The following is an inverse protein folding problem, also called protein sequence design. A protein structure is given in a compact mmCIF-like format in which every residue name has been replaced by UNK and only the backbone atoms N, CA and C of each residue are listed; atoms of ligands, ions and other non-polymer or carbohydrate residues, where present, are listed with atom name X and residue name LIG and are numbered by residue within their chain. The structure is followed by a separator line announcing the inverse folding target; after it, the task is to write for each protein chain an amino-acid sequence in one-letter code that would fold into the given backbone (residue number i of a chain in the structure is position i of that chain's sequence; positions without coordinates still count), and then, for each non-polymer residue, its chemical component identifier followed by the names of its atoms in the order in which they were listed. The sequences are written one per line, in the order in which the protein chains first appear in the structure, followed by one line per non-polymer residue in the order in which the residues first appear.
data_IF_144943236130
#
_entry.id   IF_144943236130
#
_cell.length_a   1.000
_cell.length_b   1.000
_cell.length_c   1.000
_cell.angle_alpha   90.00
_cell.angle_beta   90.00
_cell.angle_gamma   90.00
#
_symmetry.space_group_name_H-M   'P 1'
#
loop_
_entity.id
_entity.type
_entity.pdbx_description
1 polymer ?
#
# COMPACT_ATOMS: atom_id res chain seq x y z
N UNK A 1 19.54 -41.64 22.87
CA UNK A 1 19.93 -40.15 23.14
C UNK A 1 19.28 -39.47 21.72
N UNK A 2 18.18 -38.60 21.65
CA UNK A 2 17.79 -37.93 20.40
C UNK A 2 18.36 -36.28 20.52
N UNK A 3 18.98 -36.30 20.29
CA UNK A 3 19.26 -34.55 19.94
C UNK A 3 18.15 -33.46 19.49
N UNK A 4 17.82 -32.98 20.11
CA UNK A 4 16.49 -32.18 19.67
C UNK A 4 17.21 -31.05 18.72
N UNK A 5 17.12 -31.28 17.28
CA UNK A 5 17.25 -29.36 16.85
C UNK A 5 16.54 -28.98 16.93
N UNK A 6 17.39 -27.50 17.43
CA UNK A 6 16.50 -26.10 17.35
C UNK A 6 16.10 -25.56 16.29
N UNK A 7 15.20 -25.24 15.29
CA UNK A 7 14.96 -25.18 14.44
C UNK A 7 15.21 -23.76 14.38
N UNK A 8 16.11 -22.67 13.83
CA UNK A 8 16.35 -21.23 14.11
C UNK A 8 15.61 -20.86 12.95
N UNK A 9 14.12 -20.06 13.13
CA UNK A 9 13.53 -19.61 11.83
C UNK A 9 13.61 -18.09 11.18
N UNK A 10 14.36 -17.92 10.37
CA UNK A 10 15.11 -17.57 9.61
C UNK A 10 13.86 -15.91 9.66
N UNK A 11 13.87 -14.47 9.60
CA UNK A 11 13.47 -13.56 10.16
C UNK A 11 13.20 -12.53 9.03
N UNK A 12 12.74 -12.71 7.92
CA UNK A 12 12.91 -12.11 6.83
C UNK A 12 11.15 -11.65 6.09
N UNK A 13 10.10 -11.78 6.34
CA UNK A 13 9.32 -11.46 5.36
C UNK A 13 8.04 -10.66 5.66
N UNK A 14 8.24 -9.28 6.12
CA UNK A 14 7.19 -8.46 6.96
C UNK A 14 7.01 -6.89 5.89
N UNK A 15 7.95 -6.47 4.54
CA UNK A 15 8.06 -5.11 4.42
C UNK A 15 6.77 -5.53 2.95
N UNK A 16 6.46 -6.52 2.22
CA UNK A 16 5.54 -6.49 1.63
C UNK A 16 4.46 -6.32 2.15
N UNK A 17 3.82 -7.09 2.95
CA UNK A 17 2.60 -7.50 3.35
C UNK A 17 1.93 -5.59 3.91
N UNK A 18 2.57 -4.59 4.31
CA UNK A 18 2.10 -3.75 4.58
C UNK A 18 1.45 -2.68 3.42
N UNK A 19 2.34 -2.87 2.54
CA UNK A 19 2.25 -2.35 0.91
C UNK A 19 0.79 -3.25 0.50
N UNK A 20 0.61 -4.23 0.72
CA UNK A 20 -0.24 -4.90 0.03
C UNK A 20 -1.91 -4.50 1.05
N UNK A 21 -1.57 -4.68 2.44
CA UNK A 21 -2.78 -4.26 2.86
C UNK A 21 -3.38 -3.17 2.99
N UNK A 22 -2.57 -2.06 2.73
CA UNK A 22 -3.11 -0.68 2.43
C UNK A 22 -3.52 -1.09 1.36
N UNK A 23 -3.05 -1.79 0.29
CA UNK A 23 -3.48 -1.97 -1.04
C UNK A 23 -5.08 -2.72 -1.34
N UNK A 24 -5.74 -3.62 -0.74
CA UNK A 24 -6.83 -4.36 -0.26
C UNK A 24 -7.63 -3.21 0.03
N UNK A 25 -7.45 -2.65 0.82
CA UNK A 25 -8.07 -1.23 1.30
C UNK A 25 -8.39 -0.52 -0.07
N UNK A 26 -7.70 0.01 -0.69
CA UNK A 26 -7.70 0.76 -1.66
C UNK A 26 -8.50 0.10 -2.93
N UNK A 27 -8.21 -0.97 -3.46
CA UNK A 27 -9.12 -1.74 -4.38
C UNK A 27 -10.63 -1.51 -4.39
N UNK A 28 -10.51 -1.15 -3.26
CA UNK A 28 -12.37 -1.36 -3.25
C UNK A 28 -13.11 -0.46 -3.66
N UNK A 29 -12.60 0.31 -4.29
CA UNK A 29 -12.82 1.20 -5.09
C UNK A 29 -13.46 1.30 -6.75
N UNK A 30 -15.06 1.56 -6.39
CA UNK A 30 -15.92 1.31 -8.15
C UNK A 30 -15.70 0.32 -9.00
N UNK A 31 -16.73 -0.58 -8.31
CA UNK A 31 -17.13 -1.48 -9.22
C UNK A 31 -18.80 -1.58 -10.00
N UNK A 32 -19.62 -0.32 -9.41
CA UNK A 32 -20.47 0.06 -10.09
C UNK A 32 -20.84 0.47 -11.45
N UNK A 33 -19.75 0.95 -12.05
CA UNK A 33 -19.49 1.29 -13.72
C UNK A 33 -18.97 0.60 -14.29
N UNK A 34 -19.70 -0.56 -14.87
CA UNK A 34 -19.79 -0.91 -16.36
C UNK A 34 -20.24 0.46 -17.07
N UNK A 35 -19.70 1.15 -17.26
CA UNK A 35 -20.32 1.92 -18.58
C UNK A 35 -19.61 1.86 -19.87
N UNK A 36 -19.80 1.31 -20.54
CA UNK A 36 -19.05 1.26 -22.56
C UNK A 36 -18.57 2.42 -22.44
N UNK A 37 -17.18 2.55 -22.34
CA UNK A 37 -16.32 3.93 -22.91
C UNK A 37 -16.57 4.13 -24.09
N UNK A 38 -17.69 4.30 -24.46
CA UNK A 38 -17.88 4.89 -26.23
C UNK A 38 -16.70 5.97 -26.37
N UNK A 39 -15.43 5.30 -27.32
CA UNK A 39 -14.19 6.47 -27.21
C UNK A 39 -15.16 7.57 -28.41
N UNK A 40 -14.79 9.03 -27.96
CA UNK A 40 -15.54 10.11 -28.30
C UNK A 40 -13.97 10.27 -28.69
N UNK A 41 -13.88 10.60 -29.82
CA UNK A 41 -12.59 11.35 -30.54
C UNK A 41 -12.40 12.57 -29.81
N UNK A 42 -11.24 13.10 -28.92
CA UNK A 42 -10.88 14.07 -28.43
C UNK A 42 -10.46 14.85 -29.68
N UNK A 43 -11.02 16.25 -29.74
CA UNK A 43 -10.36 17.13 -30.41
C UNK A 43 -9.17 17.25 -30.35
N UNK A 44 -7.99 17.24 -31.61
CA UNK A 44 -7.01 18.06 -31.57
C UNK A 44 -6.94 19.36 -30.71
N UNK A 45 -6.59 19.68 -29.55
CA UNK A 45 -6.07 20.92 -28.80
C UNK A 45 -4.71 20.91 -29.02
N UNK A 46 -4.40 21.95 -29.93
CA UNK A 46 -2.90 22.18 -30.15
C UNK A 46 -2.12 22.35 -28.76
N UNK A 47 -1.65 21.41 -28.53
CA UNK A 47 -0.99 21.24 -27.41
C UNK A 47 0.52 22.05 -27.32
N UNK A 48 0.27 22.84 -26.72
CA UNK A 48 1.67 24.33 -25.92
C UNK A 48 1.41 23.74 -24.55
N UNK A 49 0.61 23.18 -23.72
CA UNK A 49 0.66 22.83 -22.59
C UNK A 49 1.99 21.94 -22.09
N UNK A 50 2.86 23.40 -21.65
CA UNK A 50 3.95 22.82 -21.22
C UNK A 50 4.00 21.50 -19.96
N UNK A 51 4.44 20.50 -20.30
CA UNK A 51 4.72 19.04 -19.84
C UNK A 51 5.07 19.76 -18.35
N UNK A 52 4.33 19.95 -17.51
CA UNK A 52 5.04 19.87 -15.82
C UNK A 52 5.81 18.82 -15.47
N UNK A 53 7.01 19.11 -15.59
CA UNK A 53 7.54 17.65 -15.21
C UNK A 53 7.43 17.44 -14.38
N UNK A 54 6.91 16.35 -14.13
CA UNK A 54 6.53 15.39 -12.56
C UNK A 54 7.46 15.02 -11.86
N UNK A 55 8.37 15.98 -11.44
CA UNK A 55 9.32 15.84 -10.22
C UNK A 55 9.24 14.45 -9.32
N UNK A 56 10.42 13.84 -9.93
CA UNK A 56 10.17 12.19 -9.13
C UNK A 56 11.27 13.02 -7.36
N UNK A 57 10.38 12.38 -6.76
CA UNK A 57 11.00 12.67 -4.85
C UNK A 57 12.29 11.97 -5.11
N UNK A 58 13.66 12.65 -4.65
CA UNK A 58 14.61 11.42 -4.00
C UNK A 58 14.62 11.99 -2.47
N UNK A 59 15.06 11.02 -1.91
CA UNK A 59 15.58 10.17 -0.84
C UNK A 59 16.65 9.75 -0.62
N UNK A 60 16.99 9.59 0.56
CA UNK A 60 18.09 8.68 1.15
C UNK A 60 17.24 7.54 2.46
N UNK A 61 16.80 6.02 2.30
CA UNK A 61 16.75 5.57 3.29
C UNK A 61 17.96 4.65 4.16
N UNK A 62 18.87 4.71 4.88
CA UNK A 62 19.80 4.42 4.96
C UNK A 62 19.60 2.94 4.46
N UNK A 63 21.35 2.23 4.37
CA UNK A 63 21.42 0.85 4.54
C UNK A 63 21.08 0.69 5.87
N UNK A 64 20.49 -0.97 6.08
CA UNK A 64 20.80 -1.79 7.76
C UNK A 64 22.29 -2.32 7.78
N UNK A 65 23.73 -1.56 8.05
CA UNK A 65 24.86 -1.66 8.17
C UNK A 65 24.88 -3.27 8.97
N UNK A 66 24.46 -3.23 10.06
CA UNK A 66 24.67 -3.81 11.21
C UNK A 66 24.43 -5.70 11.31
N UNK A 67 23.93 -6.02 10.36
CA UNK A 67 23.63 -7.10 10.03
C UNK A 67 24.18 -8.60 9.73
N UNK A 68 25.46 -7.93 9.07
CA UNK A 68 26.82 -8.50 8.64
C UNK A 68 27.68 -8.86 9.51
N UNK A 69 28.04 -7.84 10.74
CA UNK A 69 28.78 -8.53 11.22
C UNK A 69 28.80 -8.83 12.69
N UNK A 70 27.67 -9.46 13.30
CA UNK A 70 26.78 -10.27 14.31
C UNK A 70 26.99 -11.30 13.92
N UNK A 71 26.80 -12.09 12.88
CA UNK A 71 26.70 -13.57 11.94
C UNK A 71 28.04 -13.88 11.56
N UNK A 72 29.39 -14.26 13.00
CA UNK A 72 30.37 -14.87 12.50
C UNK A 72 29.91 -16.26 13.03
N UNK A 73 29.45 -17.05 12.76
CA UNK A 73 29.20 -18.31 13.35
C UNK A 73 28.56 -18.71 12.21
N UNK A 74 28.28 -19.70 11.19
CA UNK A 74 27.15 -20.12 10.30
C UNK A 74 27.06 -19.61 9.29
N UNK A 75 27.43 -19.12 8.40
CA UNK A 75 27.31 -18.78 7.34
C UNK A 75 26.64 -19.10 6.18
N UNK A 76 25.30 -19.82 6.30
CA UNK A 76 24.76 -20.31 5.13
C UNK A 76 23.99 -18.57 4.20
N UNK A 77 24.79 -18.33 3.63
CA UNK A 77 24.70 -17.24 2.07
C UNK A 77 23.46 -17.30 1.86
N UNK A 78 22.65 -17.00 2.12
CA UNK A 78 21.15 -16.06 1.75
C UNK A 78 21.30 -15.76 0.23
N UNK A 79 21.17 -15.93 -1.21
CA UNK A 79 21.51 -15.57 -1.57
C UNK A 79 20.13 -15.09 -2.20
N UNK A 80 19.46 -14.29 -2.64
CA UNK A 80 18.46 -13.48 -3.12
C UNK A 80 18.00 -14.49 -4.44
N UNK A 81 17.53 -14.31 -4.56
CA UNK A 81 16.77 -15.23 -6.15
C UNK A 81 17.09 -13.72 -7.11
N UNK A 82 17.06 -13.93 -8.24
CA UNK A 82 17.10 -12.90 -9.48
C UNK A 82 15.16 -12.28 -9.63
N UNK A 83 14.91 -11.46 -9.86
CA UNK A 83 13.59 -10.55 -9.62
C UNK A 83 12.63 -11.97 -10.37
N UNK A 84 12.84 -12.53 -11.69
CA UNK A 84 11.90 -13.77 -11.89
C UNK A 84 11.86 -14.63 -11.02
N UNK A 85 12.59 -14.98 -10.58
CA UNK A 85 11.60 -16.03 -9.52
C UNK A 85 11.86 -16.05 -8.41
N UNK A 86 11.45 -14.52 -8.27
CA UNK A 86 11.27 -13.72 -6.77
C UNK A 86 9.65 -14.41 -5.81
N UNK A 87 8.76 -14.91 -6.62
CA UNK A 87 7.36 -14.96 -6.71
C UNK A 87 7.36 -16.17 -5.36
N UNK A 88 8.41 -17.32 -5.71
CA UNK A 88 8.39 -18.52 -4.48
C UNK A 88 9.16 -18.14 -3.09
N UNK A 89 10.14 -17.34 -3.26
CA UNK A 89 10.96 -16.86 -2.15
C UNK A 89 9.56 -15.91 -1.47
N UNK A 90 9.06 -14.94 -2.09
CA UNK A 90 8.49 -13.96 -0.89
C UNK A 90 7.30 -14.76 -0.67
N UNK A 91 6.34 -15.13 -1.19
CA UNK A 91 5.01 -16.42 -0.80
C UNK A 91 5.78 -17.16 0.50
N UNK A 92 7.02 -17.95 0.19
CA UNK A 92 7.40 -18.75 1.41
C UNK A 92 7.57 -17.67 2.91
N UNK A 93 8.24 -16.33 2.71
CA UNK A 93 8.52 -15.50 3.29
C UNK A 93 7.60 -15.22 4.25
N UNK A 94 6.40 -14.67 3.18
CA UNK A 94 5.32 -14.15 3.97
C UNK A 94 4.80 -15.12 4.63
N UNK A 95 4.36 -16.40 4.27
CA UNK A 95 3.89 -17.30 5.08
C UNK A 95 4.36 -17.38 6.52
N UNK A 96 5.67 -17.38 6.65
CA UNK A 96 6.03 -17.14 8.27
C UNK A 96 5.65 -16.20 8.44
N UNK A 97 5.45 -14.79 8.58
CA UNK A 97 5.10 -13.62 9.11
C UNK A 97 3.49 -13.84 9.71
N UNK A 98 2.70 -13.97 8.31
CA UNK A 98 1.21 -13.84 8.66
C UNK A 98 0.68 -15.52 8.07
N UNK A 99 0.02 -15.74 9.24
CA UNK A 99 -1.06 -16.63 8.85
C UNK A 99 -2.45 -16.85 8.37
N UNK A 100 -2.59 -14.92 7.80
CA UNK A 100 -3.68 -14.74 7.48
C UNK A 100 -3.89 -14.99 5.66
N UNK A 101 -4.68 -15.51 5.68
CA UNK A 101 -5.54 -16.50 4.36
C UNK A 101 -5.60 -15.34 3.21
N UNK A 102 -5.96 -14.32 3.63
CA UNK A 102 -6.18 -13.56 3.07
C UNK A 102 -4.88 -12.72 2.14
N UNK A 103 -3.91 -12.86 2.97
CA UNK A 103 -2.70 -12.10 2.79
C UNK A 103 -2.04 -13.23 1.65
N UNK A 104 -2.17 -14.42 1.68
CA UNK A 104 -1.82 -15.48 0.65
C UNK A 104 -2.24 -15.56 -0.47
N UNK A 105 -3.61 -15.09 -0.60
CA UNK A 105 -4.56 -15.04 -1.85
C UNK A 105 -3.77 -13.69 -2.37
N UNK A 106 -3.41 -12.59 -1.84
CA UNK A 106 -2.96 -11.57 -2.60
C UNK A 106 -1.82 -11.79 -3.10
N UNK A 107 -1.13 -12.48 -2.64
CA UNK A 107 0.62 -13.34 -3.16
C UNK A 107 0.59 -14.29 -4.23
N UNK A 108 -1.13 -14.61 -4.58
CA UNK A 108 -1.28 -15.35 -5.43
C UNK A 108 -0.86 -15.24 -6.89
N UNK A 109 -0.76 -14.04 -7.39
CA UNK A 109 -0.56 -13.32 -8.62
C UNK A 109 0.94 -13.90 -9.03
N UNK A 110 1.53 -13.52 -10.07
CA UNK A 110 2.90 -13.55 -10.61
C UNK A 110 3.40 -12.46 -10.65
N UNK A 111 4.63 -11.87 -10.76
CA UNK A 111 5.69 -11.01 -10.77
C UNK A 111 4.94 -10.27 -9.49
N UNK A 112 4.90 -11.22 -8.11
CA UNK A 112 4.99 -9.99 -7.19
C UNK A 112 5.18 -8.83 -7.10
N UNK A 113 6.40 -8.86 -6.96
CA UNK A 113 7.83 -7.73 -6.58
C UNK A 113 7.16 -6.62 -7.23
N UNK A 114 7.20 -6.91 -8.95
CA UNK A 114 7.28 -5.83 -9.82
C UNK A 114 5.30 -4.90 -9.68
N UNK A 115 4.38 -6.34 -9.22
CA UNK A 115 3.20 -5.56 -8.96
C UNK A 115 3.31 -4.49 -8.15
N UNK A 116 4.07 -4.94 -6.74
CA UNK A 116 4.28 -4.33 -5.41
C UNK A 116 4.84 -2.84 -5.87
N UNK A 117 5.70 -2.48 -6.65
CA UNK A 117 6.79 -1.61 -6.99
C UNK A 117 5.78 -0.66 -8.02
N UNK A 118 4.90 -1.08 -8.54
CA UNK A 118 4.01 -0.36 -9.85
C UNK A 118 2.94 0.27 -8.84
N UNK A 119 2.69 -0.74 -8.14
CA UNK A 119 1.57 -0.12 -6.80
C UNK A 119 1.90 1.05 -5.72
N UNK A 120 3.06 0.80 -5.12
CA UNK A 120 4.33 2.13 -4.51
C UNK A 120 4.08 3.26 -5.40
N UNK A 121 4.78 3.60 -6.36
CA UNK A 121 4.62 4.41 -7.44
C UNK A 121 3.27 5.06 -7.79
N UNK A 122 1.92 4.50 -7.76
CA UNK A 122 0.72 5.02 -8.33
C UNK A 122 0.51 5.66 -6.80
N UNK A 123 0.89 5.06 -5.81
CA UNK A 123 0.19 5.61 -4.18
C UNK A 123 1.00 6.67 -3.93
N UNK A 124 2.47 6.47 -4.49
CA UNK A 124 3.21 8.05 -4.14
C UNK A 124 2.67 9.10 -4.57
N UNK A 125 1.83 8.99 -6.00
CA UNK A 125 1.18 10.16 -6.65
C UNK A 125 -0.15 10.20 -6.24
N UNK A 126 -0.60 9.16 -5.28
CA UNK A 126 -1.98 9.35 -4.50
C UNK A 126 -3.22 8.91 -5.28
N UNK A 127 -2.83 7.90 -6.55
CA UNK A 127 -3.18 7.00 -7.07
C UNK A 127 -3.60 5.46 -6.64
N UNK A 128 -5.05 4.88 -6.89
CA UNK A 128 -4.54 3.59 -6.91
C UNK A 128 -5.49 2.94 -7.77
N UNK A 129 -4.09 1.96 -7.72
CA UNK A 129 -4.41 0.54 -9.15
C UNK A 129 -5.15 -0.25 -8.81
N UNK A 130 -6.30 -0.29 -8.47
CA UNK A 130 -7.49 -1.51 -8.32
C UNK A 130 -7.24 -2.71 -9.04
N UNK A 131 -7.00 -3.03 -10.14
CA UNK A 131 -6.65 -4.23 -10.87
C UNK A 131 -4.96 -4.72 -10.89
N UNK A 132 -4.01 -4.20 -10.12
CA UNK A 132 -2.77 -4.60 -10.08
C UNK A 132 -3.20 -5.82 -9.46
N UNK A 133 -3.68 -5.92 -8.33
CA UNK A 133 -4.18 -7.67 -7.59
C UNK A 133 -5.64 -8.04 -7.38
N UNK A 134 -5.46 -9.56 -7.56
CA UNK A 134 -6.68 -10.34 -7.48
C UNK A 134 -7.26 -9.45 -5.73
N UNK A 135 -7.54 -8.68 -6.00
CA UNK A 135 -8.82 -8.21 -4.80
C UNK A 135 -10.39 -8.10 -4.81
N UNK A 136 -11.04 -8.49 -4.11
CA UNK A 136 -12.33 -8.36 -4.16
C UNK A 136 -12.35 -7.06 -3.11
N UNK A 137 -13.89 -6.53 -4.31
CA UNK A 137 -14.16 -5.11 -3.79
C UNK A 137 -15.25 -5.31 -2.32
N UNK A 138 -15.31 -4.78 -1.21
CA UNK A 138 -16.60 -4.58 -0.38
C UNK A 138 -17.65 -5.24 -0.71
N UNK A 139 -18.48 -6.07 -0.23
CA UNK A 139 -19.32 -6.67 -0.17
C UNK A 139 -20.55 -5.70 -0.03
N UNK A 140 -21.69 -5.11 -0.42
CA UNK A 140 -22.71 -4.50 -0.88
C UNK A 140 -22.76 -3.17 -1.06
N UNK A 141 -23.20 -2.18 -1.35
CA UNK A 141 -23.40 -1.00 -1.85
C UNK A 141 -23.13 -0.03 -0.50
N UNK A 142 -22.69 1.20 -1.34
CA UNK A 142 -22.61 2.74 -0.16
C UNK A 142 -23.70 2.71 0.83
N UNK A 143 -23.42 2.60 2.05
CA UNK A 143 -24.85 3.33 2.40
C UNK A 143 -25.06 4.53 3.10
N UNK A 144 -25.74 5.19 2.55
CA UNK A 144 -26.06 6.55 2.94
C UNK A 144 -27.27 6.92 4.03
N UNK A 145 -27.17 7.88 4.70
CA UNK A 145 -28.57 8.15 5.86
C UNK A 145 -29.04 9.86 5.13
N UNK A 146 -30.59 10.03 5.26
CA UNK A 146 -31.22 10.93 4.74
C UNK A 146 -31.58 11.47 5.39
N UNK A 147 -31.06 13.02 6.03
CA UNK A 147 -31.62 13.70 7.19
C UNK A 147 -31.85 15.12 6.60
N UNK A 148 -33.04 15.66 7.01
CA UNK A 148 -33.08 17.13 6.75
C UNK A 148 -33.24 17.53 5.15
N UNK A 149 -33.01 16.48 4.23
CA UNK A 149 -33.11 16.61 2.41
C UNK A 149 -31.71 16.70 2.46
N UNK A 150 -30.78 16.66 3.13
CA UNK A 150 -29.00 16.11 3.26
C UNK A 150 -28.80 14.92 2.88
N UNK A 151 -28.03 14.59 2.26
CA UNK A 151 -27.27 12.77 2.12
C UNK A 151 -26.26 13.05 2.88
N UNK A 152 -25.76 11.98 3.69
CA UNK A 152 -24.81 11.71 4.89
C UNK A 152 -23.83 10.29 4.70
N UNK A 153 -22.89 9.79 4.65
CA UNK A 153 -22.27 8.86 4.60
C UNK A 153 -22.41 8.45 5.96
N UNK A 154 -22.77 7.07 5.69
CA UNK A 154 -23.30 5.77 6.99
C UNK A 154 -22.43 5.42 7.72
N UNK A 155 -22.12 5.71 8.64
CA UNK A 155 -21.14 5.18 9.68
C UNK A 155 -21.33 3.44 9.64
N UNK A 156 -22.11 2.91 9.06
CA UNK A 156 -22.27 1.49 8.93
C UNK A 156 -21.02 1.18 7.46
N UNK A 157 -20.67 2.10 6.92
CA UNK A 157 -19.80 1.63 5.65
C UNK A 157 -18.18 1.32 6.41
N UNK A 158 -17.94 1.70 7.72
CA UNK A 158 -16.76 1.67 8.05
C UNK A 158 -16.41 0.14 8.11
N UNK A 159 -17.26 -0.23 8.68
CA UNK A 159 -17.18 -1.81 9.00
C UNK A 159 -17.13 -2.92 7.96
N UNK A 160 -17.59 -2.04 6.36
CA UNK A 160 -16.93 -2.62 5.05
C UNK A 160 -15.56 -2.64 5.22
N UNK A 161 -15.13 -2.48 5.80
CA UNK A 161 -13.23 -2.06 5.63
C UNK A 161 -12.68 -2.89 7.09
N UNK A 162 -13.17 -3.29 7.99
CA UNK A 162 -12.81 -4.03 9.57
C UNK A 162 -12.02 -5.12 8.82
N UNK A 163 -12.20 -6.06 8.04
CA UNK A 163 -11.18 -7.43 7.23
C UNK A 163 -10.21 -6.86 6.77
N UNK A 164 -9.80 -6.06 5.82
CA UNK A 164 -9.10 -5.21 5.23
C UNK A 164 -7.94 -4.85 6.48
N UNK A 165 -8.64 -3.88 7.37
CA UNK A 165 -7.73 -3.22 8.61
C UNK A 165 -7.40 -4.15 9.52
N UNK A 166 -7.93 -5.59 9.84
CA UNK A 166 -7.12 -6.26 10.33
C UNK A 166 -6.50 -6.83 10.15
N UNK A 167 -6.37 -7.28 8.54
CA UNK A 167 -4.75 -7.73 8.12
C UNK A 167 -3.63 -6.99 8.10
N UNK A 168 -3.91 -5.60 7.65
CA UNK A 168 -3.21 -4.31 8.15
C UNK A 168 -2.60 -4.26 9.37
N UNK A 169 -3.62 -4.06 10.34
CA UNK A 169 -3.03 -4.37 11.69
C UNK A 169 -2.39 -5.33 11.96
N UNK A 170 -2.71 -6.69 11.61
CA UNK A 170 -1.75 -8.12 12.08
C UNK A 170 0.04 -8.00 11.75
N UNK A 171 0.34 -6.92 10.88
CA UNK A 171 1.15 -6.76 10.21
C UNK A 171 2.57 -6.80 11.59
N UNK A 172 3.66 -7.34 11.52
CA UNK A 172 4.69 -6.81 12.49
C UNK A 172 5.35 -5.19 11.51
N UNK A 173 5.70 -4.38 12.05
CA UNK A 173 6.00 -3.38 11.33
C UNK A 173 7.49 -3.70 11.08
N UNK A 174 8.22 -4.06 12.63
CA UNK A 174 9.42 -4.07 13.10
C UNK A 174 9.80 -4.53 11.58
N UNK A 175 9.09 -6.48 11.83
CA UNK A 175 9.58 -6.80 10.53
C UNK A 175 9.57 -6.63 9.30
N UNK A 176 8.60 -5.94 9.13
CA UNK A 176 8.15 -5.66 7.56
C UNK A 176 9.26 -4.75 7.17
N UNK A 177 10.25 -3.27 8.16
CA UNK A 177 11.29 -2.59 7.59
C UNK A 177 12.39 -3.78 7.51
N UNK A 178 12.31 -4.73 8.37
CA UNK A 178 13.76 -5.68 8.37
C UNK A 178 13.90 -6.56 6.94
N UNK A 179 12.53 -6.69 6.67
CA UNK A 179 12.83 -7.16 4.85
C UNK A 179 12.73 -6.26 3.86
N UNK A 180 12.48 -5.16 3.48
CA UNK A 180 12.93 -4.09 3.12
C UNK A 180 14.09 -3.97 2.62
N UNK A 181 14.96 -3.95 3.95
CA UNK A 181 16.38 -3.64 4.05
C UNK A 181 16.94 -5.05 2.92
N UNK A 182 16.47 -6.31 3.74
CA UNK A 182 16.81 -7.17 3.08
C UNK A 182 16.67 -7.68 1.31
N UNK A 183 15.64 -7.17 1.31
CA UNK A 183 14.51 -7.28 0.04
C UNK A 183 15.20 -6.19 -1.20
N UNK A 184 16.21 -4.97 -0.19
CA UNK A 184 16.30 -4.02 -1.46
C UNK A 184 16.92 -4.38 -2.82
N UNK A 185 17.50 -5.08 -3.14
CA UNK A 185 18.11 -5.22 -3.77
C UNK A 185 17.12 -5.80 -5.56
N UNK A 186 16.21 -6.83 -5.00
CA UNK A 186 15.32 -6.77 -5.42
C UNK A 186 13.82 -5.80 -6.05
N UNK A 187 13.97 -5.02 -4.91
CA UNK A 187 13.40 -3.70 -5.02
C UNK A 187 13.80 -2.87 -6.56
N UNK A 188 15.29 -3.08 -6.05
CA UNK A 188 16.42 -1.63 -6.90
C UNK A 188 15.95 -2.00 -8.35
N UNK A 189 16.23 -3.54 -8.65
CA UNK A 189 16.17 -4.32 -9.81
C UNK A 189 14.71 -4.03 -10.40
N UNK A 190 13.58 -4.03 -9.75
CA UNK A 190 12.04 -3.92 -10.24
C UNK A 190 11.80 -2.09 -10.77
N UNK A 191 12.34 -0.98 -9.62
CA UNK A 191 12.01 0.26 -9.85
C UNK A 191 12.66 0.49 -10.83
N UNK A 192 14.08 -0.20 -10.80
CA UNK A 192 15.18 0.74 -12.44
C UNK A 192 14.24 -0.09 -13.73
N UNK A 193 13.68 -1.21 -13.94
CA UNK A 193 12.65 -1.64 -14.79
C UNK A 193 11.62 -0.39 -15.11
N UNK A 194 11.13 0.01 -14.48
CA UNK A 194 10.35 1.27 -14.50
C UNK A 194 11.17 3.05 -14.68
N UNK A 195 12.32 3.01 -14.56
CA UNK A 195 13.42 3.95 -14.74
C UNK A 195 13.82 5.16 -13.78
N UNK A 196 13.35 4.43 -12.65
CA UNK A 196 13.89 4.81 -11.15
C UNK A 196 15.50 4.31 -10.77
N UNK A 197 16.14 5.63 -10.70
CA UNK A 197 17.25 5.36 -9.47
C UNK A 197 16.76 4.63 -8.07
N UNK A 198 17.88 4.44 -7.64
CA UNK A 198 18.13 3.98 -6.16
C UNK A 198 17.06 5.17 -4.79
N UNK A 199 17.91 6.23 -4.99
CA UNK A 199 17.27 7.32 -4.42
C UNK A 199 15.74 8.21 -4.45
N UNK A 200 15.28 7.42 -5.91
CA UNK A 200 14.18 7.91 -6.49
C UNK A 200 13.32 7.19 -5.86
N UNK A 201 13.72 5.87 -5.91
CA UNK A 201 12.78 4.55 -5.52
C UNK A 201 12.70 4.82 -3.74
N UNK A 202 13.79 5.18 -3.27
CA UNK A 202 13.49 5.44 -1.48
C UNK A 202 12.56 6.98 -1.81
N UNK A 203 13.02 7.81 -2.43
CA UNK A 203 11.96 9.24 -2.26
C UNK A 203 9.86 8.93 -2.37
N UNK A 204 10.15 7.72 -3.21
CA UNK A 204 8.92 7.36 -3.59
C UNK A 204 7.74 6.72 -2.58
N UNK A 205 8.66 5.79 -1.99
CA UNK A 205 8.39 4.84 -0.85
C UNK A 205 7.84 5.78 0.07
N UNK A 206 8.87 6.78 0.49
CA UNK A 206 8.72 7.92 1.68
C UNK A 206 7.64 8.91 1.06
N UNK A 207 7.24 9.08 0.18
CA UNK A 207 6.19 9.96 -0.49
C UNK A 207 4.89 8.74 -0.52
N UNK A 208 5.21 7.65 -0.51
CA UNK A 208 3.88 6.66 -0.32
C UNK A 208 3.60 6.79 1.13
N UNK A 209 4.07 6.84 1.97
CA UNK A 209 3.98 7.03 3.37
C UNK A 209 3.22 8.38 3.79
N UNK A 210 4.03 9.18 3.77
CA UNK A 210 3.30 10.69 3.48
C UNK A 210 1.82 11.30 2.62
N UNK A 211 1.62 10.11 1.97
CA UNK A 211 0.07 10.39 0.67
C UNK A 211 -0.99 9.75 2.05
N UNK A 212 -0.85 8.59 2.82
CA UNK A 212 -1.44 8.38 4.01
C UNK A 212 -1.34 9.30 5.22
N UNK A 213 -0.47 9.73 5.50
CA UNK A 213 -0.34 10.33 6.40
C UNK A 213 -0.31 11.83 6.64
N UNK A 214 -0.68 12.74 5.89
CA UNK A 214 -1.08 13.57 5.60
C UNK A 214 -2.72 13.55 5.47
N UNK A 215 -3.30 12.13 5.41
CA UNK A 215 -4.66 12.25 5.11
C UNK A 215 -5.05 12.73 6.51
N UNK A 216 -5.99 13.42 6.60
CA UNK A 216 -7.17 14.30 7.55
C UNK A 216 -8.15 13.01 8.13
N UNK A 217 -8.19 12.80 9.38
CA UNK A 217 -8.99 11.97 9.97
C UNK A 217 -10.12 13.09 10.50
N UNK A 218 -11.49 12.92 10.43
CA UNK A 218 -12.77 13.63 10.46
C UNK A 218 -13.90 12.87 10.88
N UNK A 219 -14.10 13.16 12.17
CA UNK A 219 -14.81 12.27 13.41
C UNK A 219 -16.37 13.06 13.15
N UNK A 220 -16.21 14.32 12.32
CA UNK A 220 -17.75 14.82 12.42
C UNK A 220 -18.36 14.12 11.12
N UNK A 221 -19.74 14.07 11.03
CA UNK A 221 -20.77 13.84 9.73
C UNK A 221 -20.23 13.90 8.26
N UNK A 222 -20.16 13.24 7.44
CA UNK A 222 -19.53 13.68 6.41
C UNK A 222 -20.59 13.63 5.29
N UNK A 223 -21.18 15.28 4.92
CA UNK A 223 -22.43 16.15 3.63
C UNK A 223 -21.62 14.68 2.31
N UNK A 224 -22.77 14.43 1.75
CA UNK A 224 -22.85 14.22 0.64
C UNK A 224 -23.22 14.71 -0.61
N UNK A 225 -22.76 14.92 -1.90
CA UNK A 225 -24.12 15.26 -3.20
C UNK A 225 -23.91 14.28 -3.84
N UNK A 226 -24.75 14.22 -4.47
CA UNK A 226 -24.79 13.60 -5.91
C UNK A 226 -25.28 14.19 -7.34
N UNK A 227 -24.36 14.37 -7.93
CA UNK A 227 -24.76 15.08 -9.14
C UNK A 227 -24.94 14.01 -10.76
N UNK A 228 -24.54 12.41 -9.95
CA UNK A 228 -25.08 11.82 -11.13
C UNK A 228 -25.59 10.82 -10.62
N UNK A 229 -24.92 9.42 -11.07
CA UNK A 229 -25.11 8.22 -10.27
C UNK A 229 -23.44 8.08 -9.05
N UNK A 230 -22.76 8.41 -8.96
CA UNK A 230 -21.98 8.54 -8.23
C UNK A 230 -21.83 9.47 -6.60
N UNK A 231 -21.57 9.21 -5.71
CA UNK A 231 -21.74 10.19 -4.56
C UNK A 231 -20.35 10.57 -4.35
N UNK A 232 -20.20 12.07 -4.07
CA UNK A 232 -19.21 13.07 -4.10
C UNK A 232 -19.32 13.61 -2.10
N UNK A 233 -17.98 13.75 -1.95
CA UNK A 233 -18.27 14.66 -0.54
C UNK A 233 -18.97 15.97 -1.00
N UNK A 234 -19.83 16.62 -0.10
CA UNK A 234 -19.93 18.02 -0.77
C UNK A 234 -19.17 19.05 -0.05
N UNK A 235 -18.49 18.68 1.00
CA UNK A 235 -17.00 19.85 1.23
C UNK A 235 -15.86 19.61 -0.10
N UNK A 236 -15.53 20.75 -0.34
CA UNK A 236 -14.57 20.67 -1.45
C UNK A 236 -12.99 20.63 -0.99
N UNK A 237 -12.92 20.86 0.26
CA UNK A 237 -11.33 20.77 0.40
C UNK A 237 -11.77 19.38 1.44
N UNK A 238 -12.11 18.42 0.89
CA UNK A 238 -12.38 16.75 1.16
C UNK A 238 -12.35 16.02 -0.39
N UNK A 239 -13.31 16.79 -0.90
CA UNK A 239 -13.23 16.13 -2.25
C UNK A 239 -12.22 16.11 -3.24
N UNK A 240 -11.31 17.43 -3.07
CA UNK A 240 -10.05 17.68 -3.48
C UNK A 240 -9.09 16.88 -3.12
N UNK A 241 -9.19 16.20 -2.26
CA UNK A 241 -7.67 15.09 -2.13
C UNK A 241 -8.04 14.06 -2.68
N UNK A 242 -6.48 13.81 -2.72
CA UNK A 242 -6.03 12.44 -3.35
C UNK A 242 -6.69 11.12 -3.63
N UNK A 243 -7.32 10.03 -4.09
CA UNK A 243 -7.52 9.23 -4.45
C UNK A 243 -7.85 8.44 -3.37
N UNK A 244 -6.61 8.04 -2.90
CA UNK A 244 -5.95 7.64 -1.60
C UNK A 244 -6.30 8.23 -0.16
N UNK A 245 -6.49 9.16 -0.11
CA UNK A 245 -7.04 10.12 0.96
C UNK A 245 -8.54 10.08 1.27
N UNK A 246 -9.10 10.02 -0.07
CA UNK A 246 -10.93 10.00 0.14
C UNK A 246 -10.97 8.79 0.48
N UNK A 247 -10.23 7.46 0.14
CA UNK A 247 -10.89 6.46 0.64
C UNK A 247 -10.26 6.14 1.99
N UNK A 248 -9.21 6.46 2.28
CA UNK A 248 -9.04 6.57 3.57
C UNK A 248 -10.15 6.79 4.54
N UNK A 249 -10.35 8.77 4.43
CA UNK A 249 -12.04 8.77 5.25
C UNK A 249 -13.51 7.78 4.95
N UNK A 250 -13.18 7.31 3.88
CA UNK A 250 -14.35 6.53 3.88
C UNK A 250 -14.33 4.92 4.80
N UNK A 251 -13.45 5.01 5.25
CA UNK A 251 -13.10 3.99 5.95
C UNK A 251 -13.35 4.39 7.44
N UNK A 252 -13.46 5.51 7.56
CA UNK A 252 -13.98 6.29 9.22
C UNK A 252 -12.38 6.49 10.00
N UNK A 253 -12.80 7.05 10.84
CA UNK A 253 -11.70 8.08 11.80
C UNK A 253 -10.78 6.78 11.84
N UNK A 254 -11.35 5.92 13.18
CA UNK A 254 -10.71 5.25 13.72
C UNK A 254 -10.29 4.24 12.94
N UNK A 255 -10.15 3.58 11.79
CA UNK A 255 -9.71 2.81 10.79
C UNK A 255 -8.80 4.03 10.44
N UNK A 256 -8.70 5.15 9.58
CA UNK A 256 -7.71 5.88 9.11
C UNK A 256 -6.40 6.31 10.48
N UNK A 257 -7.07 6.83 11.60
CA UNK A 257 -5.93 6.63 12.38
C UNK A 257 -5.18 5.20 12.42
N UNK A 258 -5.63 4.26 12.74
CA UNK A 258 -4.87 2.86 12.91
C UNK A 258 -3.59 2.51 11.76
N UNK A 259 -4.28 3.18 10.57
CA UNK A 259 -3.52 2.96 9.34
C UNK A 259 -2.35 3.86 9.52
N UNK A 260 -2.53 5.46 9.48
CA UNK A 260 -1.69 6.34 9.74
C UNK A 260 -0.37 5.98 10.73
N UNK A 261 -1.24 5.25 12.18
CA UNK A 261 0.08 5.16 13.25
C UNK A 261 0.52 3.74 12.84
N UNK A 262 -0.26 2.84 11.83
CA UNK A 262 1.19 1.73 11.02
C UNK A 262 2.12 2.28 9.85
N UNK A 263 1.66 3.38 9.19
CA UNK A 263 2.68 3.58 7.89
C UNK A 263 3.60 4.67 9.24
N UNK A 264 3.17 5.76 10.15
CA UNK A 264 4.34 6.63 10.97
C UNK A 264 5.29 5.34 11.76
N UNK A 265 4.59 4.56 11.87
CA UNK A 265 6.03 3.40 12.54
C UNK A 265 7.00 2.51 11.62
N UNK A 266 6.39 2.68 10.04
CA UNK A 266 6.62 2.10 9.18
C UNK A 266 8.20 3.09 9.03
N UNK A 267 7.56 4.27 8.56
CA UNK A 267 8.35 5.41 7.94
C UNK A 267 9.50 5.47 9.31
N UNK A 268 9.43 5.51 9.98
CA UNK A 268 10.76 5.24 11.20
C UNK A 268 11.85 4.28 11.27
N UNK A 269 11.01 2.89 11.05
CA UNK A 269 12.01 2.00 10.93
C UNK A 269 12.64 1.46 9.51
N UNK A 270 12.17 2.37 8.55
CA UNK A 270 12.68 2.59 7.51
C UNK A 270 13.86 3.89 7.49
N UNK A 271 13.82 4.61 8.36
CA UNK A 271 14.92 5.55 8.18
C UNK A 271 15.37 5.48 9.68
N UNK A 272 15.47 4.45 10.47
CA UNK A 272 15.98 4.00 11.61
C UNK A 272 16.28 2.56 11.83
N UNK A 273 16.92 1.88 10.74
CA UNK A 273 16.89 0.98 10.76
C UNK A 273 17.33 0.00 12.02
N UNK A 274 18.10 0.23 13.04
CA UNK A 274 18.98 0.25 14.27
C UNK A 274 17.87 0.53 15.37
N UNK A 275 16.99 1.13 15.70
CA UNK A 275 16.14 1.17 16.30
C UNK A 275 15.51 -0.01 17.08
N UNK A 276 15.65 -0.38 18.57
CA UNK A 276 15.20 -1.25 18.93
C UNK A 276 14.07 -1.21 19.63
#
# INVERSE_FOLDING_TARGET
MKSMQSKKIPFIVATVALVLSVFYFLSVYDSDETEEYRFQEIPQQSSSDILEEVIVPEASIPDSISLEQNISATTEVFNLPELDDSDIFLRERVSLISKNRDLTLWLSSSDVIRRIVSYIDGLSRGVILDKIFPLSPPKNKLIIHMDDGKIWLNAGNYERYDQTIKVILSLDIKLLAKMFHFSRPLLETAFSELGYTPRQMDGIILRALDQILETPVIYEPIPLTRDSVTYKFEQPEIESLKPIQKQLIRSGPTNTEKIKNKAALLKKFLLNPNEK
#
